data_IF_571659795681
#
_entry.id   IF_571659795681
#
_cell.length_a   1.000
_cell.length_b   1.000
_cell.length_c   1.000
_cell.angle_alpha   90.00
_cell.angle_beta   90.00
_cell.angle_gamma   90.00
#
_symmetry.space_group_name_H-M   'P 1'
#
loop_
_entity.id
_entity.type
_entity.pdbx_description
1 polymer ?
#
# COMPACT_ATOMS: atom_id res chain seq x y z
N UNK A 1 8.79 7.14 -12.58
CA UNK A 1 7.93 6.65 -11.50
C UNK A 1 7.39 8.19 -10.54
N UNK A 2 6.60 8.43 -10.64
CA UNK A 2 5.85 9.70 -9.70
C UNK A 2 5.42 9.05 -8.39
N UNK A 3 5.01 9.24 -7.24
CA UNK A 3 4.43 8.96 -6.33
C UNK A 3 2.99 7.88 -6.80
N UNK A 4 2.51 8.60 -7.97
CA UNK A 4 1.05 8.49 -8.28
C UNK A 4 1.00 7.09 -9.31
N UNK A 5 2.30 7.04 -9.68
CA UNK A 5 2.60 5.44 -10.28
C UNK A 5 3.06 4.51 -9.72
N UNK A 6 3.69 4.88 -8.69
CA UNK A 6 4.23 3.57 -7.39
C UNK A 6 2.39 3.44 -6.82
N UNK A 7 2.02 4.22 -6.57
CA UNK A 7 0.23 3.64 -5.78
C UNK A 7 -0.77 3.02 -7.04
N UNK A 8 -0.62 3.53 -8.36
CA UNK A 8 -0.94 2.50 -9.12
C UNK A 8 -0.80 1.05 -9.16
N UNK A 9 0.39 1.23 -9.61
CA UNK A 9 1.28 -0.04 -9.90
C UNK A 9 0.93 -1.07 -8.29
N UNK A 10 0.39 -0.37 -7.40
CA UNK A 10 0.50 -1.14 -6.10
C UNK A 10 -0.98 -1.63 -5.88
N UNK A 11 -1.46 -0.72 -6.04
CA UNK A 11 -3.33 -1.67 -6.43
C UNK A 11 -3.45 -2.85 -7.19
N UNK A 12 -2.98 -2.27 -8.67
CA UNK A 12 -3.14 -2.87 -9.67
C UNK A 12 -2.56 -4.86 -9.28
N UNK A 13 -1.35 -4.85 -8.04
CA UNK A 13 -1.03 -6.01 -7.69
C UNK A 13 -1.85 -6.45 -6.61
N UNK A 14 -2.61 -5.78 -5.81
CA UNK A 14 -3.47 -5.81 -4.63
C UNK A 14 -4.60 -6.31 -5.16
N UNK A 15 -5.18 -6.05 -6.47
CA UNK A 15 -6.46 -6.70 -6.95
C UNK A 15 -6.12 -7.96 -7.27
N UNK A 16 -5.12 -8.22 -7.97
CA UNK A 16 -4.61 -9.70 -8.37
C UNK A 16 -3.94 -10.71 -7.43
N UNK A 17 -3.91 -10.18 -6.38
CA UNK A 17 -3.22 -10.37 -4.71
C UNK A 17 -4.36 -11.64 -4.81
N UNK A 18 -4.18 -12.84 -3.60
CA UNK A 18 -4.84 -14.18 -3.84
C UNK A 18 -5.68 -13.95 -2.00
N UNK A 19 -4.51 -13.80 -1.43
CA UNK A 19 -4.85 -13.76 -0.49
C UNK A 19 -4.00 -12.77 0.53
N UNK A 20 -3.91 -12.55 1.91
CA UNK A 20 -3.06 -11.41 3.05
C UNK A 20 -1.59 -11.14 2.91
N UNK A 21 -1.54 -13.06 2.79
CA UNK A 21 0.21 -13.42 2.42
C UNK A 21 0.98 -12.14 1.11
N UNK A 22 0.14 -12.61 0.37
CA UNK A 22 0.49 -11.96 -1.17
C UNK A 22 0.44 -10.37 -0.88
N UNK A 23 -1.03 -9.93 -0.72
CA UNK A 23 -1.05 -8.35 -0.17
C UNK A 23 0.25 -7.81 0.70
N UNK A 24 0.31 -8.71 1.80
CA UNK A 24 1.73 -8.15 2.75
C UNK A 24 2.77 -7.82 1.98
N UNK A 25 3.41 -9.18 1.12
CA UNK A 25 4.37 -9.05 0.66
C UNK A 25 4.56 -7.87 -0.88
N UNK A 26 3.62 -7.60 -1.12
CA UNK A 26 3.21 -6.59 -2.27
C UNK A 26 3.75 -5.22 -1.46
N UNK A 27 3.63 -4.74 -0.58
CA UNK A 27 3.35 -3.63 0.27
C UNK A 27 4.65 -3.94 0.58
N UNK A 28 5.27 -4.26 1.04
CA UNK A 28 6.97 -4.66 1.60
C UNK A 28 7.66 -4.40 0.30
N UNK A 29 7.26 -5.12 -0.50
CA UNK A 29 8.28 -4.92 -1.74
C UNK A 29 8.07 -3.98 -2.62
N UNK A 30 6.92 -3.55 -1.94
CA UNK A 30 6.95 -1.97 -2.99
C UNK A 30 7.53 -0.56 -1.92
N UNK A 31 7.94 -1.12 -0.52
CA UNK A 31 8.71 -0.15 0.43
C UNK A 31 10.47 -0.36 0.06
N UNK A 32 10.95 -1.73 -0.06
CA UNK A 32 11.70 -1.88 -0.43
C UNK A 32 12.41 -1.40 -1.77
N UNK A 33 11.75 -1.51 -2.55
CA UNK A 33 12.27 -0.49 -4.15
C UNK A 33 11.94 0.54 -3.66
N UNK A 34 11.15 1.49 -2.89
CA UNK A 34 11.51 3.19 -2.63
C UNK A 34 13.06 3.23 -2.41
N UNK A 35 12.76 2.44 -0.93
CA UNK A 35 14.55 2.57 -0.45
C UNK A 35 15.76 2.46 -1.15
N UNK A 36 15.44 1.10 -2.37
CA UNK A 36 16.69 0.92 -2.89
C UNK A 36 16.57 1.89 -4.16
N UNK A 37 15.75 2.60 -4.60
CA UNK A 37 15.98 3.97 -5.15
C UNK A 37 16.46 5.67 -3.90
N UNK A 38 16.91 5.34 -3.15
CA UNK A 38 17.12 6.28 -2.37
C UNK A 38 15.78 7.59 -1.97
N UNK A 39 14.59 6.65 -1.72
CA UNK A 39 13.43 7.68 -1.06
C UNK A 39 13.51 8.06 0.18
N UNK A 40 13.61 9.10 0.71
CA UNK A 40 13.20 9.14 1.86
C UNK A 40 12.58 8.94 2.50
N UNK A 41 12.08 8.60 3.86
CA UNK A 41 11.34 8.52 4.87
C UNK A 41 9.95 9.03 4.42
N UNK A 42 10.15 10.18 4.42
CA UNK A 42 9.03 11.24 4.22
C UNK A 42 8.17 10.86 2.85
N UNK A 43 8.76 10.68 1.47
CA UNK A 43 8.34 10.27 -0.15
C UNK A 43 7.98 8.64 0.50
N UNK A 44 8.54 7.88 1.45
CA UNK A 44 7.85 6.27 1.06
C UNK A 44 6.72 6.57 1.94
N UNK A 45 6.70 7.32 3.37
CA UNK A 45 5.12 7.40 4.21
C UNK A 45 4.24 8.66 3.21
N UNK A 46 4.37 9.58 2.35
CA UNK A 46 3.13 10.32 1.85
C UNK A 46 2.54 9.17 0.36
N UNK A 47 3.93 7.82 0.46
CA UNK A 47 3.15 6.79 -1.22
C UNK A 47 2.33 6.18 -0.04
N UNK A 48 2.46 6.08 1.05
CA UNK A 48 1.53 4.73 1.61
C UNK A 48 0.17 5.71 2.02
N UNK A 49 0.63 7.05 2.52
CA UNK A 49 -0.65 7.70 3.07
C UNK A 49 -1.37 7.86 0.95
N UNK A 50 -1.11 7.92 0.53
CA UNK A 50 -1.87 7.86 -0.60
C UNK A 50 -2.22 6.99 -1.11
N UNK A 51 -1.74 5.66 -1.00
CA UNK A 51 -2.22 4.25 -1.11
C UNK A 51 -3.24 4.14 -0.58
N UNK A 52 -3.39 4.57 1.10
CA UNK A 52 -4.37 3.96 2.29
C UNK A 52 -5.88 5.24 1.43
N UNK A 53 -5.93 5.91 0.65
CA UNK A 53 -6.72 7.15 0.64
C UNK A 53 -7.46 5.98 -0.62
N UNK A 54 -6.47 5.80 -1.82
CA UNK A 54 -6.84 5.52 -2.72
C UNK A 54 -7.77 3.91 -2.68
N UNK A 55 -7.34 2.90 -1.80
CA UNK A 55 -7.83 1.88 -1.40
C UNK A 55 -8.91 1.91 -0.37
N UNK A 56 -9.03 3.32 -0.10
CA UNK A 56 -10.77 3.52 0.63
C UNK A 56 -11.63 3.72 -0.15
N UNK A 57 -11.09 4.45 -1.45
CA UNK A 57 -11.94 4.77 -2.29
C UNK A 57 -12.22 3.37 -3.17
N UNK A 58 -11.63 2.95 -3.23
CA UNK A 58 -12.39 1.50 -4.26
C UNK A 58 -12.69 0.56 -3.14
N UNK A 59 -12.18 0.93 -1.83
CA UNK A 59 -13.17 -0.31 -0.95
C UNK A 59 -14.65 0.47 -0.89
N UNK A 60 -15.38 1.60 -1.18
CA UNK A 60 -16.36 2.35 -1.40
C UNK A 60 -16.83 1.76 -2.87
N UNK A 61 -16.47 1.39 -3.50
CA UNK A 61 -17.21 1.34 -5.08
C UNK A 61 -17.54 -0.74 -5.16
N UNK A 62 -18.31 -1.14 -5.64
CA UNK A 62 -18.63 -2.73 -5.37
C UNK A 62 -17.09 -3.45 -6.11
N UNK A 63 -16.55 -3.65 -4.83
CA UNK A 63 -15.95 -4.99 -5.49
C UNK A 63 -16.21 -6.47 -5.23
N UNK A 64 -15.48 -7.58 -5.45
CA UNK A 64 -15.79 -8.60 -4.92
C UNK A 64 -15.41 -8.58 -3.99
N UNK A 65 -15.90 -10.04 -2.54
CA UNK A 65 -15.44 -10.10 -1.70
C UNK A 65 -14.22 -10.53 -0.81
N UNK A 66 -13.47 -10.97 -2.54
CA UNK A 66 -12.20 -11.27 -2.21
C UNK A 66 -11.14 -9.63 -2.68
N UNK A 67 -11.71 -9.13 -3.44
CA UNK A 67 -10.79 -7.86 -2.93
C UNK A 67 -10.88 -7.12 -2.05
N UNK A 68 -12.27 -6.83 -1.92
CA UNK A 68 -12.49 -6.12 -0.55
C UNK A 68 -11.78 -7.07 0.94
N UNK A 69 -11.51 -8.21 1.15
CA UNK A 69 -10.44 -8.31 1.97
C UNK A 69 -9.54 -8.19 1.98
N UNK A 70 -8.87 -7.85 0.93
CA UNK A 70 -7.10 -7.94 0.53
C UNK A 70 -7.36 -6.27 0.37
N UNK A 71 -7.82 -5.50 0.05
CA UNK A 71 -8.45 -3.36 0.48
C UNK A 71 -8.30 -3.62 2.05
N UNK A 72 -8.82 -4.68 2.89
CA UNK A 72 -8.97 -4.02 3.97
C UNK A 72 -7.99 -4.46 4.80
N UNK A 73 -7.18 -5.66 4.16
CA UNK A 73 -5.82 -6.23 5.31
C UNK A 73 -4.80 -5.32 4.46
N UNK A 74 -4.74 -4.51 3.38
CA UNK A 74 -3.69 -3.91 2.51
C UNK A 74 -4.32 -2.57 3.90
N UNK A 75 -5.20 -1.87 4.17
CA UNK A 75 -5.32 -1.03 4.70
C UNK A 75 -4.57 -0.64 6.20
N UNK A 76 -4.75 -2.38 6.85
CA UNK A 76 -4.50 -2.71 8.13
C UNK A 76 -3.24 -2.69 7.83
N UNK A 77 -2.14 -2.85 7.30
CA UNK A 77 -0.47 -2.98 6.95
C UNK A 77 -0.26 -1.20 6.89
N UNK A 78 -0.71 -0.69 5.93
CA UNK A 78 -0.41 0.60 5.50
C UNK A 78 -0.36 1.68 7.14
N UNK A 79 -1.71 1.34 7.94
CA UNK A 79 -1.61 1.89 9.05
C UNK A 79 -0.75 1.08 9.91
N UNK A 80 -0.39 0.34 9.93
CA UNK A 80 1.06 -0.63 10.92
C UNK A 80 2.31 0.53 10.12
N UNK A 81 2.88 0.42 9.09
CA UNK A 81 3.47 1.23 8.53
C UNK A 81 3.61 2.82 8.95
N UNK A 82 2.81 3.03 8.37
CA UNK A 82 2.49 5.18 9.01
C UNK A 82 3.08 5.14 10.66
N UNK A 83 2.72 4.45 11.43
CA UNK A 83 2.70 4.20 13.04
C UNK A 83 4.06 3.45 13.56
N UNK A 84 4.40 2.68 12.64
CA UNK A 84 6.33 2.80 12.79
C UNK A 84 6.70 3.29 12.21
N UNK A 85 6.76 4.52 11.54
CA UNK A 85 7.42 5.70 11.05
C UNK A 85 7.79 6.87 11.86
N UNK A 86 6.52 7.09 12.43
CA UNK A 86 6.16 8.39 13.59
C UNK A 86 7.32 7.53 14.87
N UNK A 87 7.33 6.87 15.04
CA UNK A 87 8.12 6.31 16.43
C UNK A 87 9.66 6.46 15.81
N UNK A 88 10.22 6.66 14.99
CA UNK A 88 11.59 6.53 14.38
C UNK A 88 11.93 8.25 13.89
N UNK A 89 11.75 8.65 14.21
CA UNK A 89 11.41 10.23 13.68
C UNK A 89 11.97 10.70 15.70
#
# INVERSE_FOLDING_TARGET
MTIDEYVDTIIEQIEVAKDDKEVEKIIQLAVAKMEERKKNGFIIQRCMDKLGFAIQDLYALECSYRQWNCYRFALTIIGKLSVKNIIKD
#
